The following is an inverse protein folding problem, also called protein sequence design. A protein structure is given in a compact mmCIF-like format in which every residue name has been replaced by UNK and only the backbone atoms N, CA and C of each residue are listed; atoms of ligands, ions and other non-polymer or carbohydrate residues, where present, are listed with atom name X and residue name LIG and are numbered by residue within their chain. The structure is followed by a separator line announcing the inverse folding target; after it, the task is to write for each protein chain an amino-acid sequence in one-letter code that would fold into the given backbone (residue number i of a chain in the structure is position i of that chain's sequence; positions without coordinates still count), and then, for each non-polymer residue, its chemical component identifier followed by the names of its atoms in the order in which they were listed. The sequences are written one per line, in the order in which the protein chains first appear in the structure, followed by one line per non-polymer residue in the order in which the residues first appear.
data_IF_603518745290
#
_entry.id   IF_603518745290
#
_cell.length_a   1.000
_cell.length_b   1.000
_cell.length_c   1.000
_cell.angle_alpha   90.00
_cell.angle_beta   90.00
_cell.angle_gamma   90.00
#
_symmetry.space_group_name_H-M   'P 1'
#
loop_
_entity.id
_entity.type
_entity.pdbx_description
1 polymer ?
#
# COMPACT_ATOMS: atom_id res chain seq x y z
N UNK A 1 3.71 -3.84 -3.73
CA UNK A 1 2.71 -4.39 -3.23
C UNK A 1 3.11 -5.40 -2.45
N UNK A 2 3.82 -6.51 -2.98
CA UNK A 2 4.57 -7.45 -1.49
C UNK A 2 4.90 -6.87 -0.87
N UNK A 3 5.59 -6.15 -0.38
CA UNK A 3 6.46 -4.86 0.67
C UNK A 3 5.15 -4.81 2.18
N UNK A 4 4.09 -4.07 1.71
CA UNK A 4 2.95 -3.36 1.96
C UNK A 4 2.15 -4.79 2.73
N UNK A 5 1.93 -5.59 2.05
CA UNK A 5 1.17 -7.11 2.11
C UNK A 5 1.81 -7.82 3.61
N UNK A 6 3.83 -8.06 3.17
CA UNK A 6 4.27 -8.43 4.59
C UNK A 6 4.21 -7.20 5.77
N UNK A 7 4.03 -6.45 5.99
CA UNK A 7 3.84 -5.08 6.91
C UNK A 7 2.90 -5.54 7.36
N UNK A 8 1.40 -5.65 6.95
CA UNK A 8 0.08 -5.37 7.01
C UNK A 8 -0.20 -7.05 7.52
N UNK A 9 0.20 -8.27 7.32
CA UNK A 9 -0.02 -9.16 7.58
C UNK A 9 1.12 -9.98 8.43
N UNK A 10 2.21 -9.87 8.11
CA UNK A 10 3.20 -9.89 9.27
C UNK A 10 4.12 -11.23 9.06
N UNK A 11 3.88 -11.82 7.78
CA UNK A 11 4.46 -12.75 6.97
C UNK A 11 5.23 -12.16 5.84
N UNK A 12 6.58 -13.07 6.06
CA UNK A 12 7.35 -13.35 5.01
C UNK A 12 7.42 -14.03 3.97
N UNK A 13 7.45 -13.90 2.81
CA UNK A 13 7.47 -14.55 1.70
C UNK A 13 8.43 -15.54 1.52
N UNK A 14 7.91 -16.96 1.03
CA UNK A 14 9.85 -18.03 0.93
C UNK A 14 10.45 -17.67 -0.65
N UNK A 15 11.30 -17.58 -0.65
CA UNK A 15 11.83 -17.61 -1.90
C UNK A 15 11.91 -19.80 -2.20
N UNK A 16 11.34 -19.98 -2.90
CA UNK A 16 10.66 -21.60 -2.91
C UNK A 16 11.32 -22.04 -4.50
N UNK A 17 12.25 -20.99 -4.86
CA UNK A 17 13.21 -21.43 -5.90
C UNK A 17 14.96 -21.26 -5.38
N UNK A 18 15.12 -21.71 -4.01
CA UNK A 18 15.83 -21.84 -3.36
C UNK A 18 16.67 -23.48 -2.70
N UNK A 19 17.51 -24.12 -3.90
CA UNK A 19 17.69 -25.18 -3.38
C UNK A 19 18.87 -24.95 -2.52
N UNK A 20 19.82 -24.62 -2.08
CA UNK A 20 21.17 -23.72 -1.71
C UNK A 20 21.47 -22.32 -1.97
N UNK A 21 21.71 -21.90 -0.33
CA UNK A 21 22.90 -20.32 -0.68
C UNK A 21 23.60 -20.61 -1.26
N UNK A 22 24.10 -20.00 -2.13
CA UNK A 22 25.90 -19.60 -2.71
C UNK A 22 27.11 -19.29 -1.20
N UNK A 23 27.66 -20.08 -1.37
CA UNK A 23 28.89 -20.25 -0.61
C UNK A 23 29.52 -18.73 -0.38
N UNK A 24 29.79 -18.09 -1.69
CA UNK A 24 29.73 -16.37 -2.00
C UNK A 24 28.74 -15.78 -0.63
N UNK A 25 27.71 -16.04 -0.47
CA UNK A 25 27.23 -15.45 0.40
C UNK A 25 27.57 -15.55 1.91
N UNK A 26 28.49 -16.56 2.18
CA UNK A 26 29.10 -16.59 3.77
C UNK A 26 29.49 -15.20 4.21
N UNK A 27 29.72 -14.11 3.17
CA UNK A 27 30.77 -13.07 3.97
C UNK A 27 29.02 -12.19 4.45
N UNK A 28 28.41 -11.89 4.07
CA UNK A 28 27.06 -10.97 4.26
C UNK A 28 26.75 -11.34 5.37
N UNK A 29 27.42 -11.61 6.41
CA UNK A 29 26.51 -11.37 8.02
C UNK A 29 24.99 -10.57 8.53
N UNK A 30 24.41 -9.94 7.51
CA UNK A 30 23.71 -8.64 7.81
C UNK A 30 22.21 -9.94 6.91
N UNK A 31 22.31 -10.77 6.17
CA UNK A 31 21.79 -10.83 5.45
C UNK A 31 20.87 -12.55 5.68
N UNK A 32 19.48 -12.54 5.33
CA UNK A 32 19.31 -14.07 5.72
C UNK A 32 18.59 -14.21 4.84
N UNK A 33 18.56 -15.57 4.19
CA UNK A 33 17.99 -15.85 2.71
C UNK A 33 16.81 -17.27 3.48
N UNK A 34 15.46 -16.87 3.19
CA UNK A 34 14.56 -17.79 3.56
C UNK A 34 13.95 -18.71 2.80
N UNK A 35 14.04 -19.70 2.46
CA UNK A 35 13.39 -20.85 2.01
C UNK A 35 12.12 -21.28 2.28
N UNK A 36 11.93 -20.81 3.50
CA UNK A 36 10.31 -21.26 3.98
C UNK A 36 9.18 -20.18 4.14
N UNK A 37 8.39 -20.16 4.50
CA UNK A 37 7.57 -19.12 4.72
C UNK A 37 7.34 -18.72 6.50
N UNK A 38 7.88 -17.50 6.88
CA UNK A 38 8.25 -16.95 8.30
C UNK A 38 6.78 -16.15 9.14
N UNK A 39 6.47 -16.70 9.83
CA UNK A 39 4.91 -16.17 10.04
C UNK A 39 5.56 -15.43 11.10
N UNK A 40 5.62 -13.92 11.10
CA UNK A 40 6.06 -13.22 12.41
C UNK A 40 5.21 -12.38 12.80
N UNK A 41 3.63 -13.34 13.29
CA UNK A 41 2.43 -12.83 13.86
C UNK A 41 2.56 -12.44 15.26
N UNK A 42 1.90 -11.97 16.02
CA UNK A 42 1.88 -12.22 17.51
C UNK A 42 2.52 -11.89 18.13
N UNK A 43 4.01 -12.20 18.08
CA UNK A 43 4.96 -12.42 18.85
C UNK A 43 6.11 -11.36 18.53
N UNK A 44 6.35 -11.21 17.35
CA UNK A 44 7.48 -10.01 16.42
C UNK A 44 6.79 -9.53 15.50
N UNK A 45 5.92 -8.20 15.87
CA UNK A 45 5.29 -7.19 14.89
C UNK A 45 6.59 -6.63 13.99
N UNK A 46 6.30 -6.59 12.73
CA UNK A 46 6.88 -5.91 11.57
C UNK A 46 6.79 -4.63 11.65
N UNK A 47 8.22 -4.04 11.68
CA UNK A 47 7.78 -2.69 11.90
C UNK A 47 8.76 -1.97 10.28
N UNK A 48 9.47 -2.18 9.62
CA UNK A 48 9.60 -1.24 8.52
C UNK A 48 10.18 -2.46 7.47
N UNK A 49 10.26 -2.27 6.20
CA UNK A 49 11.31 -3.23 5.10
C UNK A 49 11.68 -2.05 4.09
N UNK A 50 12.35 -2.78 3.52
CA UNK A 50 13.11 -1.70 2.14
C UNK A 50 13.33 -2.51 1.07
N UNK A 51 12.93 -1.79 0.21
CA UNK A 51 12.89 -2.08 -1.20
C UNK A 51 13.75 -1.32 -2.52
N UNK A 52 14.93 -2.53 -2.90
CA UNK A 52 15.58 -2.03 -3.56
C UNK A 52 15.88 -2.84 -5.04
N UNK A 53 16.09 -1.72 -6.17
CA UNK A 53 15.92 -2.02 -7.50
C UNK A 53 17.13 -1.42 -8.37
N UNK A 54 17.75 -2.39 -9.73
CA UNK A 54 18.65 -1.72 -9.76
C UNK A 54 18.22 -1.89 -11.87
N UNK A 55 18.17 -0.94 -12.21
CA UNK A 55 18.24 -0.54 -14.12
C UNK A 55 19.18 -0.48 -14.38
N UNK A 56 19.28 -0.62 -15.68
CA UNK A 56 20.59 0.13 -16.89
C UNK A 56 21.04 1.05 -16.67
N UNK A 57 22.47 1.55 -16.83
CA UNK A 57 22.98 2.65 -16.97
C UNK A 57 23.30 3.75 -15.52
N UNK A 58 23.57 2.76 -14.54
CA UNK A 58 23.44 3.05 -13.28
C UNK A 58 22.32 3.73 -12.76
N UNK A 59 21.04 2.80 -13.40
CA UNK A 59 20.30 3.49 -12.16
C UNK A 59 20.04 2.80 -10.87
N UNK A 60 19.87 3.54 -9.44
CA UNK A 60 19.49 2.24 -8.63
C UNK A 60 18.51 3.16 -7.83
N UNK A 61 17.35 2.46 -7.16
CA UNK A 61 16.35 2.82 -6.39
C UNK A 61 16.20 2.26 -5.03
N UNK A 62 15.81 2.92 -4.20
CA UNK A 62 15.31 2.89 -2.55
C UNK A 62 13.96 3.35 -2.26
N UNK A 63 13.53 2.31 -1.69
CA UNK A 63 12.81 2.71 -0.93
C UNK A 63 12.34 2.38 0.60
N UNK A 64 12.09 2.80 1.67
CA UNK A 64 11.75 2.61 2.45
C UNK A 64 10.29 3.48 3.02
N UNK A 65 9.96 1.76 3.83
CA UNK A 65 8.32 1.59 4.05
C UNK A 65 8.47 1.27 5.37
N UNK A 66 7.26 1.76 6.17
CA UNK A 66 7.41 1.61 7.70
C UNK A 66 5.61 1.38 8.04
N UNK A 67 5.62 0.46 9.15
CA UNK A 67 4.19 0.14 9.68
C UNK A 67 3.38 1.29 9.79
N UNK A 68 2.04 1.04 9.12
CA UNK A 68 1.15 2.14 9.70
C UNK A 68 1.08 2.56 11.01
N UNK A 69 1.29 1.98 11.61
CA UNK A 69 0.60 1.99 13.44
C UNK A 69 1.93 3.11 13.58
N UNK A 70 2.96 3.05 12.86
CA UNK A 70 3.58 4.36 13.63
C UNK A 70 3.35 5.70 13.32
N UNK A 71 2.42 5.91 12.10
CA UNK A 71 1.59 7.21 11.93
C UNK A 71 0.94 7.26 12.59
N UNK A 72 -0.29 6.50 12.93
CA UNK A 72 -1.39 6.42 14.31
C UNK A 72 -0.91 6.43 15.61
N UNK A 73 -0.01 6.03 15.94
CA UNK A 73 1.40 6.45 16.93
C UNK A 73 1.14 7.45 17.22
N UNK A 74 1.41 8.93 15.91
CA UNK A 74 1.97 10.09 16.18
C UNK A 74 0.97 10.98 16.38
N UNK A 75 -0.49 10.65 16.44
CA UNK A 75 -1.75 11.66 16.09
C UNK A 75 -2.21 11.36 17.66
N UNK A 76 -2.69 12.82 18.14
CA UNK A 76 -3.26 12.36 19.58
C UNK A 76 -4.83 11.94 19.70
N UNK A 77 -5.06 11.25 20.96
CA UNK A 77 -6.06 10.65 21.07
C UNK A 77 -7.08 10.61 20.57
N UNK A 78 -8.04 11.59 20.22
CA UNK A 78 -9.20 12.25 19.61
C UNK A 78 -8.98 12.19 17.95
N UNK A 79 -7.90 12.39 17.73
CA UNK A 79 -7.41 12.21 15.84
C UNK A 79 -7.37 10.97 16.13
N UNK A 80 -6.78 9.97 16.82
CA UNK A 80 -6.30 8.51 16.40
C UNK A 80 -7.29 8.03 16.34
N UNK A 81 -8.49 7.88 17.32
CA UNK A 81 -9.97 7.62 17.14
C UNK A 81 -11.08 7.81 15.87
N UNK A 82 -11.05 9.15 15.27
CA UNK A 82 -11.48 9.50 14.56
C UNK A 82 -10.72 8.93 13.21
N UNK A 83 -9.81 8.98 13.11
CA UNK A 83 -9.41 8.64 11.94
C UNK A 83 -9.19 6.89 12.31
N UNK A 84 -9.10 6.35 12.69
CA UNK A 84 -10.10 5.03 12.82
C UNK A 84 -11.07 5.06 12.50
N UNK A 85 -11.85 5.25 13.21
CA UNK A 85 -13.09 4.63 13.02
C UNK A 85 -13.57 5.40 10.97
N UNK A 86 -13.14 6.30 10.82
CA UNK A 86 -13.10 6.47 9.21
C UNK A 86 -12.57 5.85 8.15
N UNK A 87 -11.14 4.96 8.63
CA UNK A 87 -10.07 3.93 8.33
C UNK A 87 -11.44 2.71 8.11
N UNK A 88 -11.70 2.09 9.47
CA UNK A 88 -13.03 1.07 9.42
C UNK A 88 -14.20 1.20 8.39
N UNK A 89 -14.57 2.37 8.60
CA UNK A 89 -15.77 2.34 7.53
C UNK A 89 -15.43 2.51 6.26
N UNK A 90 -14.42 3.05 5.78
CA UNK A 90 -13.22 2.55 4.41
C UNK A 90 -13.61 1.38 3.71
N UNK A 91 -12.70 0.62 4.61
CA UNK A 91 -12.62 -0.35 4.61
C UNK A 91 -13.85 -1.55 4.81
N UNK A 92 -14.63 -1.48 5.45
CA UNK A 92 -16.39 -2.07 5.31
C UNK A 92 -16.94 -1.87 3.85
N UNK A 93 -17.14 -0.74 3.59
CA UNK A 93 -17.15 -0.01 2.07
C UNK A 93 -16.64 -0.46 0.80
N UNK A 94 -15.17 -0.54 1.42
CA UNK A 94 -14.30 -1.38 -0.16
C UNK A 94 -14.41 -2.84 -0.15
N UNK A 95 -14.72 -3.29 0.88
CA UNK A 95 -15.02 -4.73 0.84
C UNK A 95 -16.04 -5.46 0.50
N UNK A 96 -17.11 -4.58 0.63
CA UNK A 96 -18.73 -4.51 -0.04
C UNK A 96 -18.61 -4.71 -1.55
N UNK A 97 -17.84 -3.59 -2.19
CA UNK A 97 -17.83 -2.92 -3.41
C UNK A 97 -16.92 -3.89 -4.01
N UNK A 98 -16.00 -4.76 -3.74
CA UNK A 98 -15.59 -5.72 -4.31
C UNK A 98 -15.74 -6.80 -4.64
N UNK A 99 -16.43 -7.05 -2.89
CA UNK A 99 -17.29 -8.77 -3.15
C UNK A 99 -18.32 -8.31 -4.34
N UNK A 100 -18.85 -7.17 -4.55
CA UNK A 100 -19.84 -6.89 -5.16
C UNK A 100 -19.62 -7.22 -7.05
N UNK A 101 -18.63 -6.73 -6.69
CA UNK A 101 -17.74 -6.50 -8.45
C UNK A 101 -17.58 -7.92 -8.56
N UNK A 102 -17.28 -9.08 -7.99
CA UNK A 102 -16.82 -10.14 -7.89
C UNK A 102 -17.56 -11.48 -8.46
N UNK A 103 -18.86 -10.64 -7.99
CA UNK A 103 -19.93 -11.47 -7.87
C UNK A 103 -20.98 -11.19 -8.94
N UNK A 104 -20.35 -10.21 -10.02
CA UNK A 104 -21.15 -9.69 -11.33
C UNK A 104 -21.55 -8.69 -11.06
N UNK A 105 -21.72 -7.85 -9.68
CA UNK A 105 -22.32 -6.32 -9.83
C UNK A 105 -21.85 -5.43 -10.35
N UNK A 106 -21.60 -3.85 -10.35
CA UNK A 106 -21.24 -3.09 -11.09
C UNK A 106 -19.82 -2.94 -11.28
N UNK A 107 -19.68 -2.84 -12.37
CA UNK A 107 -18.35 -2.42 -12.89
C UNK A 107 -17.13 -2.27 -11.96
N UNK A 108 -16.48 -2.45 -11.63
CA UNK A 108 -15.16 -1.19 -10.99
C UNK A 108 -14.51 -0.48 -11.49
N UNK A 109 -14.99 0.04 -12.96
CA UNK A 109 -14.52 1.04 -13.12
C UNK A 109 -16.05 1.71 -14.45
N UNK A 110 -16.02 2.78 -13.78
CA UNK A 110 -17.26 3.56 -14.08
C UNK A 110 -16.82 4.94 -14.66
N UNK A 111 -16.98 4.83 -15.75
CA UNK A 111 -16.72 6.44 -16.96
C UNK A 111 -17.52 7.76 -15.84
N UNK A 112 -16.67 8.47 -15.49
CA UNK A 112 -17.96 9.96 -15.15
C UNK A 112 -18.12 10.36 -16.27
N UNK A 113 -19.54 10.87 -16.27
CA UNK A 113 -20.68 11.29 -17.09
C UNK A 113 -20.17 12.56 -17.64
N UNK A 114 -19.43 13.51 -16.92
CA UNK A 114 -18.93 14.64 -17.26
C UNK A 114 -17.52 15.13 -16.21
N UNK A 115 -17.52 16.04 -16.15
CA UNK A 115 -16.21 16.73 -15.80
C UNK A 115 -16.53 17.59 -13.93
N UNK A 116 -17.84 17.32 -13.79
CA UNK A 116 -18.49 17.48 -12.58
C UNK A 116 -18.33 19.27 -12.59
N UNK A 117 -18.86 19.79 -13.24
CA UNK A 117 -19.01 21.04 -13.45
C UNK A 117 -20.50 21.13 -13.19
N UNK A 118 -21.16 22.69 -12.90
CA UNK A 118 -22.55 22.70 -12.70
C UNK A 118 -22.58 23.26 -14.26
N UNK A 119 -24.11 22.45 -14.25
CA UNK A 119 -24.27 22.31 -15.80
C UNK A 119 -24.87 24.04 -16.31
N UNK A 120 -25.31 24.71 -15.20
CA UNK A 120 -26.05 26.22 -15.02
C UNK A 120 -25.08 27.14 -15.97
N UNK A 121 -24.12 26.60 -16.02
CA UNK A 121 -22.72 27.86 -16.78
C UNK A 121 -22.09 27.24 -17.84
N UNK A 122 -21.54 28.23 -18.48
CA UNK A 122 -20.38 27.49 -19.59
C UNK A 122 -19.02 27.11 -19.13
N UNK A 123 -18.36 25.40 -19.27
CA UNK A 123 -17.36 24.62 -18.66
C UNK A 123 -16.24 25.74 -18.47
N UNK A 124 -16.25 26.49 -19.39
CA UNK A 124 -14.68 27.38 -19.87
C UNK A 124 -14.39 28.30 -19.07
N UNK A 125 -15.44 28.75 -18.52
CA UNK A 125 -15.47 29.94 -17.29
C UNK A 125 -15.34 29.32 -15.65
N UNK A 126 -16.13 28.43 -15.87
CA UNK A 126 -15.56 27.18 -14.45
C UNK A 126 -14.30 26.45 -14.08
N UNK A 127 -13.80 26.06 -14.97
CA UNK A 127 -12.57 25.14 -15.44
C UNK A 127 -11.44 26.57 -15.27
N UNK A 128 -11.43 27.32 -15.87
CA UNK A 128 -10.77 28.45 -15.39
C UNK A 128 -10.67 29.37 -13.92
N UNK A 129 -11.49 29.39 -13.31
CA UNK A 129 -11.94 29.64 -12.34
C UNK A 129 -11.42 28.53 -11.20
N UNK A 130 -11.55 27.06 -11.40
CA UNK A 130 -11.60 26.35 -10.32
C UNK A 130 -9.83 25.91 -10.70
N UNK A 131 -9.25 26.05 -11.69
CA UNK A 131 -7.71 25.97 -11.56
C UNK A 131 -6.63 27.15 -11.10
N UNK A 132 -7.68 28.67 -11.16
CA UNK A 132 -6.95 29.50 -10.44
C UNK A 132 -7.32 30.00 -8.46
N UNK A 133 -8.40 29.09 -8.88
CA UNK A 133 -8.91 29.20 -6.68
C UNK A 133 -8.27 27.73 -6.02
N UNK A 134 -7.20 28.63 -5.67
CA UNK A 134 -6.17 27.57 -4.38
C UNK A 134 -6.44 27.02 -3.16
#
# INVERSE_FOLDING_TARGET
MGLCQILRDGVIPPNRSLDCVDEEMAHASHFVWVRETLEMRDAFPMKAGLITSLGFGHVSGLVALVHPQAFIAALNPEQREDYRLRANNRVLEGQRRLASAIAGGPAMYEKPADRRFNHDAPEKRQEANMLLDS
#
